data_IF_752092783797
#
_entry.id   IF_752092783797
#
_cell.length_a   1.000
_cell.length_b   1.000
_cell.length_c   1.000
_cell.angle_alpha   90.00
_cell.angle_beta   90.00
_cell.angle_gamma   90.00
#
_symmetry.space_group_name_H-M   'P 1'
#
loop_
_entity.id
_entity.type
_entity.pdbx_description
1 polymer ?
#
# COMPACT_ATOMS: atom_id res chain seq x y z
N UNK A 1 1.66 -11.76 4.87
CA UNK A 1 1.95 -13.10 3.87
C UNK A 1 2.54 -12.85 2.36
N UNK A 2 3.75 -14.00 2.32
CA UNK A 2 4.40 -13.73 1.68
C UNK A 2 3.42 -14.60 0.78
N UNK A 3 3.59 -14.65 -1.00
CA UNK A 3 3.33 -15.34 -1.84
C UNK A 3 4.34 -15.88 -2.24
N UNK A 4 4.32 -17.44 -3.10
CA UNK A 4 5.91 -17.51 -2.89
C UNK A 4 6.17 -17.20 -4.53
N UNK A 5 7.27 -17.29 -4.87
CA UNK A 5 7.51 -17.11 -6.74
C UNK A 5 7.52 -18.44 -7.08
N UNK A 6 6.86 -17.98 -8.55
CA UNK A 6 7.11 -19.19 -9.54
C UNK A 6 8.11 -19.52 -9.77
N UNK A 7 8.70 -20.64 -10.64
CA UNK A 7 9.80 -21.30 -10.83
C UNK A 7 10.14 -20.45 -11.45
N UNK A 8 9.57 -19.51 -13.00
CA UNK A 8 10.09 -18.30 -13.47
C UNK A 8 10.35 -17.59 -12.72
N UNK A 9 9.48 -16.92 -12.10
CA UNK A 9 10.19 -15.94 -11.01
C UNK A 9 11.14 -15.88 -10.11
N UNK A 10 11.39 -17.15 -9.89
CA UNK A 10 12.84 -17.48 -8.77
C UNK A 10 14.00 -17.51 -10.02
N UNK A 11 13.86 -17.92 -11.09
CA UNK A 11 15.15 -18.00 -12.20
C UNK A 11 15.63 -16.48 -12.03
N UNK A 12 14.16 -15.67 -12.45
CA UNK A 12 14.01 -13.93 -13.04
C UNK A 12 15.02 -13.39 -11.82
N UNK A 13 14.35 -13.84 -10.87
CA UNK A 13 15.34 -13.30 -9.31
C UNK A 13 16.96 -13.71 -9.34
N UNK A 14 16.80 -14.72 -9.78
CA UNK A 14 18.44 -15.38 -9.39
C UNK A 14 19.36 -14.71 -10.13
N UNK A 15 18.83 -14.58 -11.90
CA UNK A 15 19.51 -13.99 -12.68
C UNK A 15 19.71 -12.76 -12.40
N UNK A 16 18.66 -12.03 -11.51
CA UNK A 16 19.27 -10.37 -11.40
C UNK A 16 19.76 -10.20 -9.95
N UNK A 17 19.96 -11.44 -9.04
CA UNK A 17 20.78 -11.58 -8.19
C UNK A 17 22.22 -11.38 -8.44
N UNK A 18 22.42 -12.09 -9.46
CA UNK A 18 23.97 -12.55 -10.11
C UNK A 18 24.70 -11.01 -10.74
N UNK A 19 23.29 -10.20 -11.93
CA UNK A 19 23.54 -9.03 -12.01
C UNK A 19 24.00 -8.36 -11.68
N UNK A 20 23.09 -7.84 -9.98
CA UNK A 20 23.48 -6.96 -9.27
C UNK A 20 24.24 -7.03 -8.42
N UNK A 21 25.34 -8.52 -8.76
CA UNK A 21 26.35 -8.99 -7.53
C UNK A 21 25.77 -8.84 -6.43
N UNK A 22 24.59 -10.39 -5.75
CA UNK A 22 24.10 -9.78 -4.64
C UNK A 22 24.07 -11.28 -3.84
N UNK A 23 25.04 -12.09 -4.70
CA UNK A 23 25.11 -13.51 -4.29
C UNK A 23 25.10 -14.28 -3.08
N UNK A 24 26.12 -13.19 -2.45
CA UNK A 24 26.45 -13.62 -0.97
C UNK A 24 24.73 -13.20 -0.18
N UNK A 25 24.39 -12.37 -0.63
CA UNK A 25 22.79 -12.51 0.11
C UNK A 25 21.24 -13.12 -0.38
N UNK A 26 21.64 -13.88 -1.90
CA UNK A 26 20.71 -14.53 -2.51
C UNK A 26 19.61 -15.33 -1.23
N UNK A 27 20.30 -16.04 -0.54
CA UNK A 27 19.09 -16.51 0.56
C UNK A 27 18.06 -15.29 1.30
N UNK A 28 18.92 -14.80 1.52
CA UNK A 28 18.36 -13.78 2.47
C UNK A 28 17.11 -12.87 1.25
N UNK A 29 18.08 -12.35 0.16
CA UNK A 29 16.83 -11.57 -0.91
C UNK A 29 16.00 -12.35 -1.28
N UNK A 30 16.15 -13.48 -0.96
CA UNK A 30 14.82 -15.00 -1.89
C UNK A 30 14.13 -14.82 -0.67
N UNK A 31 14.27 -15.01 0.55
CA UNK A 31 13.25 -14.57 1.75
C UNK A 31 12.65 -13.50 1.98
N UNK A 32 12.91 -12.25 1.61
CA UNK A 32 12.28 -10.76 1.20
C UNK A 32 11.57 -11.01 0.24
N UNK A 33 11.51 -11.63 -0.82
CA UNK A 33 10.74 -11.50 -2.16
C UNK A 33 9.49 -12.22 -2.41
N UNK A 34 8.19 -11.49 -2.62
CA UNK A 34 7.26 -11.91 -3.02
C UNK A 34 6.17 -12.02 -4.39
N UNK A 35 5.98 -12.86 -5.02
CA UNK A 35 5.00 -12.63 -5.87
C UNK A 35 4.07 -11.92 -5.68
N UNK A 36 3.73 -10.63 -6.75
CA UNK A 36 2.34 -9.96 -6.99
C UNK A 36 2.35 -9.79 -8.41
N UNK A 37 1.14 -8.48 -8.99
CA UNK A 37 0.78 -8.37 -9.93
C UNK A 37 1.72 -6.66 -10.23
N UNK A 38 1.83 -6.36 -11.41
CA UNK A 38 1.99 -5.13 -11.48
C UNK A 38 0.89 -5.07 -12.68
N UNK A 39 0.15 -3.63 -12.26
CA UNK A 39 -1.02 -3.12 -12.74
C UNK A 39 -0.36 -2.13 -13.87
N UNK A 40 -0.92 -2.25 -15.10
CA UNK A 40 -0.24 -1.17 -15.93
C UNK A 40 -1.26 -0.93 -16.67
N UNK A 41 -1.32 0.54 -17.00
CA UNK A 41 -2.11 1.52 -17.61
C UNK A 41 -2.05 1.50 -19.39
N UNK A 42 -3.72 0.47 -19.87
CA UNK A 42 -3.51 -0.21 -21.07
C UNK A 42 -4.54 0.48 -21.76
N UNK A 43 -4.02 2.21 -21.53
CA UNK A 43 -4.66 2.84 -22.70
C UNK A 43 -6.76 3.47 -21.96
N UNK A 44 -7.19 4.29 -22.27
CA UNK A 44 -8.55 4.60 -21.84
C UNK A 44 -9.84 4.25 -21.97
N UNK A 45 -10.00 3.62 -20.94
CA UNK A 45 -11.46 2.81 -21.12
C UNK A 45 -12.83 3.73 -21.60
N UNK A 46 -13.24 3.58 -22.68
CA UNK A 46 -14.33 4.04 -23.18
C UNK A 46 -15.66 3.15 -22.74
N UNK A 47 -15.55 2.70 -21.76
CA UNK A 47 -16.94 1.76 -21.39
C UNK A 47 -17.54 1.09 -22.28
N UNK A 48 -16.84 0.26 -23.34
CA UNK A 48 -17.64 -0.73 -24.14
C UNK A 48 -18.27 -1.74 -23.87
N UNK A 49 -17.02 -2.38 -22.46
CA UNK A 49 -17.75 -3.38 -21.96
C UNK A 49 -17.89 -3.12 -20.28
N UNK A 50 -18.74 -4.09 -19.50
CA UNK A 50 -19.30 -3.74 -18.35
C UNK A 50 -18.26 -4.67 -17.61
N UNK A 51 -17.55 -4.81 -16.30
CA UNK A 51 -17.36 -5.77 -15.39
C UNK A 51 -15.61 -5.98 -15.06
N UNK A 52 -14.93 -5.22 -16.00
CA UNK A 52 -13.42 -4.99 -16.72
C UNK A 52 -12.81 -4.43 -15.52
N UNK A 53 -11.48 -5.13 -15.71
CA UNK A 53 -10.79 -4.13 -14.14
C UNK A 53 -10.48 -2.81 -15.19
N UNK A 54 -10.58 -1.70 -14.12
CA UNK A 54 -10.29 -0.36 -14.30
C UNK A 54 -9.96 0.24 -13.30
N UNK A 55 -9.33 1.81 -13.23
CA UNK A 55 -8.90 2.75 -12.30
C UNK A 55 -9.68 3.82 -12.82
N UNK A 56 -10.38 4.48 -11.89
CA UNK A 56 -10.78 5.87 -12.09
C UNK A 56 -12.00 5.93 -13.18
N UNK A 57 -12.39 6.92 -13.52
CA UNK A 57 -14.04 7.28 -14.11
C UNK A 57 -15.69 6.64 -13.15
N UNK A 58 -15.91 6.14 -13.68
CA UNK A 58 -17.48 5.82 -13.13
C UNK A 58 -17.48 4.16 -12.77
N UNK A 59 -17.88 3.37 -12.29
CA UNK A 59 -18.21 2.25 -11.58
C UNK A 59 -18.92 1.36 -12.28
N UNK A 60 -19.04 -0.21 -12.83
CA UNK A 60 -20.17 -0.89 -12.95
C UNK A 60 -20.66 -1.45 -12.22
N UNK A 61 -21.62 -1.14 -11.33
CA UNK A 61 -22.56 -1.77 -10.18
C UNK A 61 -23.94 -2.48 -10.74
N UNK A 62 -24.24 -3.64 -10.03
CA UNK A 62 -25.43 -3.75 -10.35
C UNK A 62 -26.37 -2.82 -10.30
N UNK A 63 -27.57 -2.87 -10.45
CA UNK A 63 -29.01 -2.04 -10.35
C UNK A 63 -29.32 -1.61 -8.88
N UNK A 64 -29.46 -2.55 -7.97
CA UNK A 64 -29.58 -2.61 -6.74
C UNK A 64 -28.33 -2.05 -5.89
N UNK A 65 -27.34 -1.79 -5.99
CA UNK A 65 -26.10 -1.41 -5.51
C UNK A 65 -26.20 0.38 -5.50
N UNK A 66 -26.32 0.93 -4.69
CA UNK A 66 -26.38 2.87 -4.66
C UNK A 66 -25.06 3.25 -5.08
N UNK A 67 -24.50 4.34 -5.05
CA UNK A 67 -23.41 5.03 -5.10
C UNK A 67 -22.87 5.05 -3.84
N UNK A 68 -22.13 4.93 -2.76
CA UNK A 68 -21.81 4.97 -1.69
C UNK A 68 -21.50 6.34 -1.19
N UNK A 69 -21.72 6.50 0.02
CA UNK A 69 -22.03 7.90 0.73
C UNK A 69 -21.61 7.29 2.33
N UNK A 70 -21.23 9.00 3.20
CA UNK A 70 -20.61 8.96 4.17
C UNK A 70 -21.77 10.30 4.42
N UNK A 71 -22.51 9.81 5.75
CA UNK A 71 -23.29 11.49 6.44
C UNK A 71 -22.67 12.17 7.10
N UNK A 72 -21.66 13.33 7.60
CA UNK A 72 -21.28 13.90 9.00
C UNK A 72 -22.62 15.20 8.60
N UNK A 73 -21.41 16.01 9.35
CA UNK A 73 -22.41 17.14 10.33
C UNK A 73 -22.63 17.79 9.09
N UNK A 74 -22.05 17.86 7.78
CA UNK A 74 -22.25 19.21 7.02
C UNK A 74 -22.84 18.34 6.09
N UNK A 75 -23.31 16.86 5.84
CA UNK A 75 -24.41 16.87 5.52
C UNK A 75 -23.73 15.38 4.48
N UNK A 76 -24.43 15.15 3.44
CA UNK A 76 -24.36 13.99 2.77
C UNK A 76 -23.12 13.68 1.77
N UNK A 77 -21.80 13.24 1.90
CA UNK A 77 -21.10 13.43 0.92
C UNK A 77 -20.96 11.59 0.14
N UNK A 78 -20.62 12.12 -0.72
CA UNK A 78 -20.35 10.83 -1.98
C UNK A 78 -18.40 10.39 -1.70
N UNK A 79 -18.41 9.15 -1.75
CA UNK A 79 -17.15 8.61 -1.83
C UNK A 79 -16.60 8.56 -2.55
N UNK A 80 -15.66 9.13 -3.00
CA UNK A 80 -14.47 8.68 -4.47
C UNK A 80 -14.47 7.52 -5.01
N UNK A 81 -14.98 7.12 -6.31
CA UNK A 81 -14.39 5.93 -6.95
C UNK A 81 -12.80 5.88 -7.15
N UNK A 82 -12.12 4.74 -6.86
CA UNK A 82 -10.87 4.50 -7.21
C UNK A 82 -10.50 3.51 -8.23
N UNK A 83 -11.22 1.77 -8.04
CA UNK A 83 -10.96 1.29 -9.02
C UNK A 83 -11.72 -0.17 -8.82
N UNK A 84 -12.09 -0.88 -9.83
CA UNK A 84 -13.02 -1.68 -9.74
C UNK A 84 -11.58 -2.67 -10.40
N UNK A 85 -11.63 -4.35 -9.92
CA UNK A 85 -10.54 -5.17 -9.34
C UNK A 85 -11.56 -6.43 -10.29
N UNK A 86 -11.58 -6.95 -11.17
CA UNK A 86 -12.05 -8.02 -12.00
C UNK A 86 -11.50 -9.29 -11.52
N UNK A 87 -11.28 -9.97 -10.36
CA UNK A 87 -10.19 -11.07 -10.12
C UNK A 87 -10.11 -12.13 -11.09
N UNK A 88 -11.20 -12.07 -12.43
CA UNK A 88 -11.24 -13.40 -13.64
C UNK A 88 -10.32 -12.63 -14.89
N UNK A 89 -9.79 -11.45 -14.68
CA UNK A 89 -9.11 -11.17 -15.91
C UNK A 89 -7.77 -11.19 -15.06
N UNK A 90 -6.96 -10.98 -13.73
CA UNK A 90 -5.85 -11.46 -13.52
C UNK A 90 -4.83 -12.85 -13.86
N UNK A 91 -3.81 -12.84 -14.77
CA UNK A 91 -3.31 -13.74 -15.23
C UNK A 91 -2.91 -14.85 -13.95
N UNK A 92 -2.81 -16.10 -13.91
CA UNK A 92 -2.63 -17.27 -12.85
C UNK A 92 -0.70 -16.69 -12.09
N UNK A 93 -0.99 -15.66 -11.14
CA UNK A 93 0.28 -15.79 -10.43
C UNK A 93 0.83 -16.97 -10.20
N UNK A 94 0.48 -17.99 -9.01
CA UNK A 94 0.80 -18.93 -8.29
C UNK A 94 -0.51 -19.63 -7.84
N UNK A 95 -0.15 -21.12 -7.50
CA UNK A 95 -1.35 -22.28 -6.93
C UNK A 95 -1.78 -21.56 -5.66
N UNK A 96 -0.81 -20.77 -4.99
CA UNK A 96 -1.42 -20.14 -3.66
C UNK A 96 -1.18 -18.41 -3.36
N UNK A 97 -2.07 -18.57 -4.61
CA UNK A 97 -2.13 -16.55 -4.12
C UNK A 97 -2.77 -16.08 -3.36
N UNK A 98 -3.79 -16.76 -2.73
CA UNK A 98 -4.95 -16.65 -1.49
C UNK A 98 -6.48 -15.77 -2.10
N UNK A 99 -5.96 -14.77 -3.56
CA UNK A 99 -6.56 -13.99 -4.17
C UNK A 99 -8.12 -15.05 -4.84
N UNK A 100 -9.43 -14.22 -5.06
CA UNK A 100 -10.57 -14.97 -5.37
C UNK A 100 -10.39 -15.24 -6.75
N UNK A 101 -10.20 -16.39 -7.35
CA UNK A 101 -10.32 -16.70 -8.92
C UNK A 101 -11.18 -15.95 -9.69
N UNK A 102 -11.96 -15.24 -8.85
CA UNK A 102 -13.47 -14.60 -9.74
C UNK A 102 -14.12 -13.82 -8.62
N UNK A 103 -14.88 -12.88 -9.36
CA UNK A 103 -15.80 -11.61 -8.64
C UNK A 103 -15.25 -10.56 -9.20
N UNK A 104 -15.50 -9.48 -8.60
CA UNK A 104 -15.16 -7.77 -8.25
C UNK A 104 -15.05 -6.89 -7.16
N UNK A 105 -13.96 -6.61 -7.39
CA UNK A 105 -13.49 -5.68 -5.59
C UNK A 105 -13.83 -4.30 -6.46
N UNK A 106 -14.47 -3.77 -5.67
CA UNK A 106 -14.68 -1.83 -6.00
C UNK A 106 -14.16 -1.14 -4.63
N UNK A 107 -13.22 -0.52 -5.16
CA UNK A 107 -12.66 0.35 -4.00
C UNK A 107 -13.05 1.84 -4.08
N UNK A 108 -13.32 2.59 -3.13
CA UNK A 108 -14.03 3.92 -3.19
C UNK A 108 -13.28 4.59 -1.92
N UNK A 109 -12.97 5.85 -1.77
CA UNK A 109 -12.26 6.83 -0.30
C UNK A 109 -13.61 7.22 0.38
N UNK A 110 -13.69 7.22 1.31
CA UNK A 110 -14.39 8.05 1.99
C UNK A 110 -14.40 9.19 3.23
N UNK A 111 -13.23 9.27 2.91
CA UNK A 111 -12.47 10.15 3.75
C UNK A 111 -10.46 10.31 3.74
N UNK A 112 -10.09 10.78 3.52
CA UNK A 112 -8.76 11.24 3.48
C UNK A 112 -8.43 12.65 3.87
N UNK A 113 -7.81 12.45 5.28
CA UNK A 113 -7.40 13.52 5.81
C UNK A 113 -6.05 14.69 5.36
N UNK A 114 -5.62 14.71 6.09
CA UNK A 114 -3.85 15.45 5.88
C UNK A 114 -2.68 13.96 5.94
N UNK A 115 -2.12 14.06 5.32
CA UNK A 115 -0.71 13.06 5.18
C UNK A 115 -0.44 12.67 6.60
N UNK A 116 -0.32 11.78 7.04
CA UNK A 116 -0.35 10.72 8.67
C UNK A 116 -1.50 10.47 9.01
N UNK A 117 -2.97 11.06 8.42
CA UNK A 117 -3.92 10.28 9.03
C UNK A 117 -4.19 9.07 8.16
N UNK A 118 -5.06 7.97 9.03
CA UNK A 118 -5.86 6.97 7.88
C UNK A 118 -6.74 7.29 6.99
N UNK A 119 -6.66 6.74 5.88
CA UNK A 119 -7.42 6.35 4.71
C UNK A 119 -8.47 5.55 4.92
N UNK A 120 -9.70 6.29 5.08
CA UNK A 120 -10.95 5.26 5.20
C UNK A 120 -11.56 5.21 3.83
N UNK A 121 -12.17 3.94 3.49
CA UNK A 121 -12.51 2.75 2.54
C UNK A 121 -13.45 2.58 2.59
N UNK A 122 -14.15 2.33 1.32
CA UNK A 122 -14.94 1.56 1.00
C UNK A 122 -15.10 0.79 0.02
N UNK A 123 -15.43 -0.49 0.31
CA UNK A 123 -15.38 -1.60 -0.70
C UNK A 123 -16.31 -2.47 -0.71
N UNK A 124 -16.85 -3.01 -2.14
CA UNK A 124 -17.85 -3.68 -2.35
C UNK A 124 -16.93 -4.85 -2.98
N UNK A 125 -17.47 -6.17 -2.50
CA UNK A 125 -16.71 -7.16 -3.47
C UNK A 125 -17.99 -8.18 -3.49
N UNK A 126 -18.10 -8.11 -4.86
CA UNK A 126 -19.02 -9.09 -5.71
C UNK A 126 -18.45 -10.35 -6.16
N UNK A 127 -19.07 -11.68 -4.93
CA UNK A 127 -18.13 -12.79 -5.31
C UNK A 127 -18.03 -13.56 -6.67
N UNK A 128 -20.04 -13.14 -7.29
CA UNK A 128 -19.54 -13.73 -8.64
C UNK A 128 -19.94 -12.02 -9.49
N UNK A 129 -19.77 -12.13 -10.74
CA UNK A 129 -19.96 -11.31 -11.65
C UNK A 129 -21.40 -11.04 -11.90
N UNK A 130 -22.14 -9.80 -11.46
CA UNK A 130 -23.49 -10.23 -11.95
C UNK A 130 -24.15 -10.06 -13.37
N UNK A 131 -25.52 -10.50 -13.75
CA UNK A 131 -25.84 -10.33 -15.39
C UNK A 131 -26.23 -8.60 -15.24
N UNK A 132 -26.75 -8.47 -14.54
CA UNK A 132 -27.22 -7.19 -14.76
C UNK A 132 -26.25 -5.63 -14.71
N UNK A 133 -24.97 -6.11 -14.32
CA UNK A 133 -23.95 -5.05 -14.71
C UNK A 133 -24.10 -3.70 -15.12
N UNK A 134 -24.27 -2.40 -14.54
CA UNK A 134 -24.19 -1.58 -15.72
C UNK A 134 -23.45 -0.35 -14.91
N UNK A 135 -22.62 0.52 -16.37
CA UNK A 135 -21.92 1.72 -15.53
C UNK A 135 -22.73 2.81 -14.90
N UNK A 136 -22.43 2.72 -13.56
CA UNK A 136 -22.89 3.90 -12.80
C UNK A 136 -22.62 4.92 -12.40
N UNK A 137 -23.41 6.07 -13.49
CA UNK A 137 -23.04 7.17 -13.69
C UNK A 137 -22.90 7.73 -12.05
N UNK A 138 -21.84 8.76 -12.03
CA UNK A 138 -21.54 9.83 -10.76
C UNK A 138 -23.09 10.45 -10.57
N UNK A 139 -23.14 11.06 -9.42
CA UNK A 139 -24.32 12.15 -9.02
C UNK A 139 -23.49 13.30 -9.81
N UNK A 140 -25.17 13.65 -10.23
CA UNK A 140 -25.33 15.07 -10.81
C UNK A 140 -24.47 16.53 -10.33
N UNK A 141 -24.34 16.58 -9.43
CA UNK A 141 -23.90 17.46 -8.15
C UNK A 141 -23.12 16.89 -6.96
N UNK A 142 -21.98 16.04 -7.13
CA UNK A 142 -21.07 15.38 -6.17
C UNK A 142 -20.91 16.09 -5.27
N UNK A 143 -21.21 16.14 -3.81
CA UNK A 143 -20.29 16.69 -2.90
C UNK A 143 -19.54 15.49 -2.26
N UNK A 144 -18.15 15.26 -3.06
CA UNK A 144 -17.07 14.65 -3.13
C UNK A 144 -16.55 14.31 -1.79
N UNK A 145 -16.32 13.24 -0.79
CA UNK A 145 -15.22 12.92 0.19
C UNK A 145 -13.56 13.67 0.12
N UNK A 146 -13.23 13.38 -1.08
CA UNK A 146 -11.90 13.98 -1.18
C UNK A 146 -11.82 14.86 -2.72
N UNK A 147 -10.82 16.01 -2.64
CA UNK A 147 -10.69 16.75 -3.46
C UNK A 147 -9.53 15.85 -4.25
N UNK A 148 -8.21 14.91 -3.83
CA UNK A 148 -7.79 14.72 -4.93
C UNK A 148 -8.16 13.59 -5.63
N UNK A 149 -9.30 12.65 -5.13
CA UNK A 149 -9.92 11.66 -6.22
C UNK A 149 -11.24 12.34 -7.43
N UNK A 150 -11.06 13.54 -7.56
CA UNK A 150 -12.00 13.81 -8.48
C UNK A 150 -11.68 14.08 -10.25
N UNK A 151 -12.56 13.76 -10.76
CA UNK A 151 -12.41 13.80 -12.28
C UNK A 151 -11.11 12.84 -12.54
N UNK A 152 -11.30 11.73 -12.11
CA UNK A 152 -10.07 10.23 -12.89
C UNK A 152 -10.53 9.83 -14.11
N UNK A 153 -9.67 9.95 -14.95
CA UNK A 153 -9.80 9.47 -16.12
C UNK A 153 -10.22 8.19 -15.97
N UNK A 154 -10.98 7.58 -16.65
CA UNK A 154 -11.03 5.79 -16.42
C UNK A 154 -10.08 5.32 -17.46
N UNK A 155 -8.96 4.42 -17.22
CA UNK A 155 -7.84 3.60 -17.51
C UNK A 155 -8.11 2.24 -17.35
N UNK A 156 -7.86 1.64 -18.16
CA UNK A 156 -8.12 -0.13 -18.65
C UNK A 156 -6.93 -0.55 -17.71
N UNK A 157 -6.48 -1.63 -17.29
CA UNK A 157 -5.84 -2.05 -16.82
C UNK A 157 -5.39 -3.64 -17.04
N UNK A 158 -4.33 -3.81 -17.31
CA UNK A 158 -3.33 -4.82 -17.67
C UNK A 158 -2.74 -5.81 -17.05
N UNK A 159 -3.17 -6.62 -15.90
CA UNK A 159 -2.16 -7.21 -15.36
C UNK A 159 -1.00 -8.33 -15.13
N UNK A 160 0.26 -8.24 -14.79
CA UNK A 160 1.37 -8.41 -15.36
C UNK A 160 2.08 -9.53 -13.98
N UNK A 161 1.98 -10.68 -13.83
CA UNK A 161 2.66 -11.48 -12.73
C UNK A 161 4.44 -10.60 -12.64
N UNK A 162 4.58 -9.98 -11.15
CA UNK A 162 6.05 -10.09 -10.91
C UNK A 162 6.46 -9.92 -9.64
N UNK A 163 7.81 -9.53 -9.16
CA UNK A 163 8.46 -9.98 -7.93
C UNK A 163 8.22 -8.46 -7.37
N UNK A 164 8.04 -8.54 -6.11
CA UNK A 164 8.24 -7.51 -4.96
C UNK A 164 9.43 -8.07 -4.42
N UNK A 165 10.02 -7.55 -3.85
CA UNK A 165 11.27 -7.24 -2.64
C UNK A 165 11.02 -6.65 -1.63
N UNK A 166 11.15 -6.68 -0.47
CA UNK A 166 11.30 -5.93 1.03
C UNK A 166 12.12 -5.01 1.39
N UNK A 167 12.37 -4.52 0.44
CA UNK A 167 13.80 -3.56 0.55
C UNK A 167 13.36 -2.11 1.40
N UNK A 168 12.33 -1.82 2.06
CA UNK A 168 12.40 -0.95 3.41
C UNK A 168 12.59 -1.86 4.10
N UNK A 169 12.64 -3.57 4.74
CA UNK A 169 13.18 -4.17 5.85
C UNK A 169 14.47 -3.60 6.43
N UNK A 170 14.50 -3.08 7.16
CA UNK A 170 15.99 -3.03 7.90
C UNK A 170 17.09 -3.60 8.09
N UNK A 171 16.17 -5.19 8.48
CA UNK A 171 17.10 -6.37 8.42
C UNK A 171 18.20 -7.01 7.14
N UNK A 172 17.00 -6.71 6.20
CA UNK A 172 17.76 -7.31 5.09
C UNK A 172 18.73 -6.26 4.76
N UNK A 173 18.33 -4.92 4.32
CA UNK A 173 19.68 -4.19 4.04
C UNK A 173 20.68 -3.79 5.03
N UNK A 174 20.99 -4.51 6.64
CA UNK A 174 21.86 -4.40 7.50
C UNK A 174 22.52 -5.68 6.98
N UNK A 175 22.00 -6.66 6.68
CA UNK A 175 22.75 -8.10 6.00
C UNK A 175 23.52 -7.55 5.10
N UNK A 176 22.61 -7.41 3.58
CA UNK A 176 23.05 -6.90 2.92
C UNK A 176 24.44 -5.89 2.82
N UNK A 177 24.68 -5.10 2.95
CA UNK A 177 25.66 -4.63 3.36
C UNK A 177 26.63 -5.07 4.43
N UNK A 178 26.34 -5.57 5.30
CA UNK A 178 27.46 -6.42 6.25
C UNK A 178 28.17 -7.99 5.38
N UNK A 179 27.37 -8.12 3.78
CA UNK A 179 28.05 -9.32 2.96
C UNK A 179 28.33 -9.42 2.15
N UNK A 180 27.83 -8.41 1.26
CA UNK A 180 28.24 -7.73 -0.23
C UNK A 180 28.96 -6.55 0.50
N UNK A 181 30.39 -6.67 -0.95
CA UNK A 181 31.16 -5.85 -0.63
C UNK A 181 30.92 -4.48 -1.51
N UNK A 182 31.26 -3.16 -1.54
CA UNK A 182 30.99 -1.85 -2.10
C UNK A 182 31.51 -1.78 -3.81
N UNK A 183 31.17 -2.20 -4.60
CA UNK A 183 31.82 -1.72 -5.82
C UNK A 183 31.13 -0.60 -6.78
N UNK A 184 32.23 -0.02 -7.36
CA UNK A 184 32.53 1.06 -7.81
C UNK A 184 31.30 2.32 -7.42
N UNK A 185 31.68 2.78 -6.18
CA UNK A 185 31.03 3.23 -5.10
C UNK A 185 29.58 2.99 -4.60
N UNK A 186 28.98 2.23 -4.92
CA UNK A 186 27.57 1.55 -5.18
C UNK A 186 27.88 0.49 -3.65
N UNK A 187 27.09 0.54 -2.52
CA UNK A 187 26.43 -0.36 -1.28
C UNK A 187 25.73 -1.19 -2.22
N UNK A 188 25.59 -2.28 -1.73
CA UNK A 188 24.98 -3.36 -1.84
C UNK A 188 23.10 -3.15 -1.37
N UNK A 189 23.09 -1.90 -0.24
CA UNK A 189 21.54 -1.36 -0.85
C UNK A 189 20.94 -0.92 -1.75
N UNK A 190 22.42 -0.24 -2.28
CA UNK A 190 21.80 0.58 -3.88
C UNK A 190 21.49 -0.76 -4.82
N UNK A 191 22.51 -1.38 -4.99
CA UNK A 191 22.31 -2.49 -5.86
C UNK A 191 21.26 -3.40 -5.48
N UNK A 192 20.48 -3.58 -4.16
CA UNK A 192 19.33 -4.36 -4.10
C UNK A 192 18.18 -3.21 -4.39
N UNK A 193 18.23 -2.29 -4.48
CA UNK A 193 17.23 -1.29 -5.18
C UNK A 193 16.66 -1.15 -6.56
N UNK A 194 18.04 -1.54 -7.44
CA UNK A 194 18.31 -1.34 -8.48
C UNK A 194 17.61 -3.06 -9.34
N UNK A 195 18.22 -3.74 -8.60
CA UNK A 195 17.08 -5.17 -8.88
C UNK A 195 15.85 -5.11 -8.54
N UNK A 196 15.33 -4.85 -7.34
CA UNK A 196 14.12 -3.78 -7.14
C UNK A 196 13.45 -3.18 -8.42
N UNK A 197 14.16 -2.60 -9.22
CA UNK A 197 13.79 -1.68 -9.94
C UNK A 197 13.47 -2.13 -11.14
N UNK A 198 14.52 -3.50 -11.69
CA UNK A 198 14.43 -4.14 -12.74
C UNK A 198 13.36 -4.80 -13.16
N UNK A 199 12.82 -5.29 -12.05
CA UNK A 199 11.06 -5.62 -11.45
C UNK A 199 9.76 -4.95 -12.00
N UNK A 200 9.95 -3.47 -12.27
CA UNK A 200 9.25 -2.51 -12.74
C UNK A 200 8.79 -2.45 -14.44
N UNK A 201 7.60 -2.58 -14.57
CA UNK A 201 6.95 -2.38 -15.87
C UNK A 201 6.90 -1.14 -16.23
N UNK A 202 7.02 -0.83 -17.59
CA UNK A 202 6.42 0.46 -18.35
C UNK A 202 5.18 0.33 -18.02
N UNK A 203 4.88 2.11 -17.78
CA UNK A 203 3.00 2.37 -17.85
C UNK A 203 2.38 1.96 -16.16
N UNK A 204 3.46 1.32 -15.47
CA UNK A 204 3.23 0.46 -14.14
C UNK A 204 2.59 1.60 -13.46
N UNK A 205 1.28 1.73 -12.72
CA UNK A 205 0.42 2.78 -12.22
C UNK A 205 0.13 1.98 -10.87
N UNK A 206 0.01 0.85 -10.59
CA UNK A 206 -0.43 0.13 -9.27
C UNK A 206 0.39 -1.16 -9.79
N UNK A 207 0.06 -1.55 -7.90
CA UNK A 207 0.55 -3.15 -8.19
C UNK A 207 -0.53 -3.65 -7.10
N UNK A 208 -0.64 -4.83 -7.19
CA UNK A 208 -1.48 -5.86 -6.76
C UNK A 208 -0.67 -6.92 -5.61
N UNK A 209 -0.70 -6.89 -4.44
CA UNK A 209 0.31 -7.57 -3.32
C UNK A 209 1.31 -7.08 -3.16
N UNK A 210 2.52 -7.74 -2.80
CA UNK A 210 3.70 -7.62 -2.57
C UNK A 210 3.82 -6.84 -1.33
N UNK A 211 4.71 -6.01 -1.28
CA UNK A 211 5.99 -5.04 -0.08
C UNK A 211 5.36 -3.45 -0.19
N UNK A 212 4.59 -2.90 0.23
CA UNK A 212 4.44 -1.33 0.70
C UNK A 212 5.39 -0.65 0.15
N UNK A 213 6.94 -0.96 0.61
CA UNK A 213 8.40 -0.10 0.16
C UNK A 213 7.95 1.15 0.05
N UNK A 214 7.41 2.15 1.72
CA UNK A 214 7.67 3.49 0.95
C UNK A 214 8.82 4.10 0.87
N UNK A 215 8.83 5.46 0.08
CA UNK A 215 9.67 6.37 -0.15
C UNK A 215 11.01 6.49 1.03
N UNK A 216 10.31 6.62 1.96
CA UNK A 216 11.32 6.87 3.01
C UNK A 216 11.26 5.76 3.73
N UNK A 217 12.57 5.04 3.72
CA UNK A 217 12.34 3.67 4.51
C UNK A 217 12.22 3.84 6.09
N UNK A 218 12.21 4.95 7.01
CA UNK A 218 11.68 4.80 8.36
C UNK A 218 10.36 4.93 8.55
N UNK A 219 9.68 4.87 7.24
CA UNK A 219 7.87 4.59 7.51
C UNK A 219 7.57 3.33 7.69
N UNK A 220 7.29 2.82 8.77
CA UNK A 220 6.82 1.31 8.57
C UNK A 220 4.63 1.28 8.66
N UNK A 221 4.12 1.41 7.24
CA UNK A 221 3.12 1.61 7.43
C UNK A 221 2.21 0.63 8.04
N UNK A 222 2.76 -0.75 7.44
CA UNK A 222 2.53 -2.04 8.37
C UNK A 222 2.42 -1.55 10.08
N UNK A 223 3.17 -1.15 10.53
CA UNK A 223 3.24 -0.50 12.26
C UNK A 223 1.92 0.21 12.03
N UNK A 224 1.89 1.43 11.25
CA UNK A 224 0.87 2.69 11.94
C UNK A 224 -0.32 1.96 11.46
N UNK A 225 -0.76 1.30 10.60
CA UNK A 225 -2.02 -0.07 10.66
C UNK A 225 -2.46 -0.43 11.73
N UNK A 226 -1.32 -1.30 12.06
CA UNK A 226 -1.74 -1.77 13.54
C UNK A 226 -1.88 -1.26 15.00
N UNK A 227 -0.91 0.01 15.06
CA UNK A 227 -1.34 0.90 15.92
C UNK A 227 -2.81 1.71 15.79
N UNK A 228 -3.03 1.68 14.61
CA UNK A 228 -4.58 2.62 13.99
C UNK A 228 -5.50 0.97 14.93
N UNK A 229 -5.31 0.36 14.37
CA UNK A 229 -6.04 -0.99 14.59
C UNK A 229 -6.05 -1.37 16.51
N UNK A 230 -5.27 -0.87 16.82
CA UNK A 230 -5.27 -1.21 18.41
C UNK A 230 -5.90 -0.19 18.83
N UNK A 231 -6.28 1.45 18.01
CA UNK A 231 -6.72 2.41 18.81
C UNK A 231 -5.39 3.50 19.39
N UNK A 232 -3.97 2.98 18.99
CA UNK A 232 -3.11 4.42 19.72
C UNK A 232 -2.37 4.63 18.74
N UNK A 233 -3.08 5.20 17.28
CA UNK A 233 -2.19 5.48 15.84
C UNK A 233 -1.11 6.64 16.41
N UNK A 234 -1.43 7.65 17.33
CA UNK A 234 -0.34 8.17 17.70
C UNK A 234 0.79 7.88 18.23
N UNK A 235 1.17 6.62 18.36
CA UNK A 235 2.15 6.22 18.82
C UNK A 235 3.40 6.23 17.76
N UNK A 236 2.92 6.40 16.13
CA UNK A 236 3.81 6.30 15.22
C UNK A 236 4.28 7.34 15.12
N UNK A 237 4.78 8.66 16.18
CA UNK A 237 5.15 9.89 15.85
C UNK A 237 6.90 9.22 16.86
N UNK A 238 7.13 8.02 17.58
CA UNK A 238 7.52 7.72 18.37
C UNK A 238 8.21 6.40 18.53
N UNK A 239 8.24 5.56 16.98
CA UNK A 239 8.58 4.76 16.83
C UNK A 239 10.18 4.55 16.76
N UNK A 240 10.89 5.93 16.37
CA UNK A 240 12.45 6.50 16.78
C UNK A 240 12.81 5.95 17.85
N UNK A 241 12.01 5.94 18.56
CA UNK A 241 12.78 5.75 20.19
C UNK A 241 13.07 4.35 20.58
N UNK A 242 14.25 4.25 21.20
CA UNK A 242 14.61 2.81 21.72
C UNK A 242 14.35 2.53 23.18
N UNK A 243 13.99 3.57 23.80
CA UNK A 243 14.25 3.94 25.30
C UNK A 243 13.66 5.22 25.91
N UNK A 244 13.17 5.69 26.85
CA UNK A 244 12.79 6.43 27.30
C UNK A 244 14.01 7.43 27.81
N UNK A 245 15.43 7.27 28.00
CA UNK A 245 16.77 7.37 27.96
C UNK A 245 17.14 8.55 26.67
N UNK A 246 16.70 7.65 25.58
CA UNK A 246 16.80 8.47 24.18
C UNK A 246 15.58 9.62 23.84
N UNK A 247 14.69 9.49 24.49
CA UNK A 247 13.78 10.04 24.35
C UNK A 247 14.25 11.51 25.29
N UNK A 248 14.33 11.42 26.21
CA UNK A 248 14.92 12.70 27.39
C UNK A 248 16.01 13.24 27.19
N UNK A 249 17.14 12.55 26.30
CA UNK A 249 18.23 13.17 26.30
C UNK A 249 18.20 14.28 24.84
N UNK A 250 17.06 13.87 23.83
CA UNK A 250 16.62 14.30 22.82
C UNK A 250 16.09 15.69 23.30
N UNK A 251 14.66 15.82 24.53
CA UNK A 251 14.43 16.43 25.05
C UNK A 251 15.11 18.08 25.66
N UNK A 252 16.36 17.52 26.13
CA UNK A 252 17.22 18.27 26.55
C UNK A 252 18.36 18.79 25.66
N UNK A 253 17.99 18.12 24.40
CA UNK A 253 19.29 18.88 23.44
C UNK A 253 18.12 19.97 22.62
N UNK A 254 16.55 19.93 22.70
CA UNK A 254 16.02 21.07 22.24
C UNK A 254 15.82 22.15 23.14
N UNK A 255 15.88 21.66 24.22
CA UNK A 255 15.56 22.71 25.50
C UNK A 255 16.58 23.83 25.16
N UNK A 256 17.71 22.95 24.82
CA UNK A 256 18.83 24.02 24.49
C UNK A 256 19.15 24.96 23.43
N UNK A 257 18.81 24.12 22.39
CA UNK A 257 19.05 24.65 20.91
C UNK A 257 17.15 24.94 20.36
N UNK A 258 16.47 24.53 20.20
CA UNK A 258 15.00 24.76 20.40
C UNK A 258 14.16 24.28 21.18
N UNK A 259 13.83 25.65 22.11
CA UNK A 259 12.94 25.11 22.96
C UNK A 259 11.14 25.58 23.16
N UNK A 260 10.90 26.08 21.59
CA UNK A 260 9.94 26.51 21.26
C UNK A 260 9.25 25.01 20.73
N UNK A 261 9.86 24.02 19.91
CA UNK A 261 9.78 22.67 19.62
C UNK A 261 9.76 21.73 21.22
N UNK A 262 10.13 22.23 22.45
CA UNK A 262 10.23 21.08 23.35
C UNK A 262 8.32 20.66 23.77
N UNK A 263 8.00 21.99 23.74
CA UNK A 263 6.55 21.20 24.08
C UNK A 263 5.57 20.25 23.59
N UNK A 264 5.49 20.47 22.06
CA UNK A 264 5.32 19.79 21.07
C UNK A 264 5.88 18.01 21.28
N UNK A 265 7.28 17.96 21.63
CA UNK A 265 8.41 17.30 21.98
C UNK A 265 7.32 15.98 22.91
N UNK A 266 7.28 17.21 24.01
CA UNK A 266 6.83 16.40 25.50
C UNK A 266 5.29 16.16 25.37
N UNK A 267 4.28 16.21 25.00
CA UNK A 267 3.24 15.52 24.15
C UNK A 267 3.50 14.06 23.96
N UNK A 268 4.76 13.85 23.36
CA UNK A 268 4.61 12.37 22.91
C UNK A 268 5.44 11.25 24.07
N UNK A 269 5.33 12.50 25.34
CA UNK A 269 5.95 11.15 26.32
C UNK A 269 5.14 9.99 26.52
N UNK A 270 3.97 10.47 26.47
CA UNK A 270 2.91 9.25 26.99
C UNK A 270 2.56 8.14 25.57
N UNK A 271 2.62 8.43 24.78
CA UNK A 271 2.28 8.01 23.43
C UNK A 271 3.89 7.44 23.56
N UNK A 272 5.25 7.31 24.09
CA UNK A 272 6.31 6.50 23.85
C UNK A 272 6.17 5.46 25.35
N UNK A 273 5.89 5.98 26.21
CA UNK A 273 5.51 4.98 27.16
C UNK A 273 4.53 3.70 26.83
N UNK A 274 3.23 3.86 26.41
CA UNK A 274 2.57 3.27 26.01
C UNK A 274 3.42 2.25 25.04
N UNK A 275 4.04 2.87 23.71
CA UNK A 275 4.49 1.90 22.75
C UNK A 275 5.74 1.14 23.18
N UNK A 276 6.68 1.51 24.23
CA UNK A 276 7.22 0.46 24.88
C UNK A 276 6.91 -0.45 25.86
N UNK A 277 5.50 0.10 26.10
CA UNK A 277 4.61 -1.22 27.04
C UNK A 277 4.12 -2.58 26.13
N UNK A 278 3.62 -1.80 25.20
CA UNK A 278 2.96 -2.64 24.13
C UNK A 278 3.86 -3.42 22.76
N UNK A 279 5.06 -3.03 22.76
CA UNK A 279 5.76 -3.47 21.63
C UNK A 279 5.63 -5.13 20.84
N UNK A 280 4.97 -6.13 21.91
CA UNK A 280 5.25 -7.13 21.31
C UNK A 280 4.07 -7.60 20.91
N UNK A 281 2.32 -7.04 21.56
CA UNK A 281 1.38 -6.59 21.00
C UNK A 281 1.54 -6.42 19.43
N UNK A 282 2.04 -4.71 19.44
CA UNK A 282 2.11 -3.84 17.73
C UNK A 282 2.81 -4.80 17.22
N UNK A 283 3.99 -5.50 16.93
CA UNK A 283 4.79 -6.74 16.51
C UNK A 283 3.70 -7.74 15.78
N UNK A 284 2.65 -8.25 16.98
CA UNK A 284 2.45 -8.91 16.45
C UNK A 284 0.97 -8.59 15.30
N UNK A 285 0.57 -7.47 16.05
CA UNK A 285 -0.80 -6.97 15.06
C UNK A 285 -0.39 -6.74 13.60
N UNK A 286 0.97 -6.56 13.34
CA UNK A 286 1.38 -5.42 12.20
C UNK A 286 1.68 -7.13 11.66
N UNK A 287 2.25 -8.03 12.16
CA UNK A 287 2.61 -9.08 11.04
C UNK A 287 1.09 -10.00 10.13
N UNK A 288 -0.06 -9.27 10.63
CA UNK A 288 -1.47 -9.97 10.05
C UNK A 288 -1.78 -8.92 9.10
N UNK A 289 -1.14 -7.49 9.17
CA UNK A 289 -1.05 -6.89 7.74
C UNK A 289 -1.10 -6.66 7.03
N UNK A 290 -1.21 -7.27 5.47
CA UNK A 290 -0.75 -7.28 4.12
C UNK A 290 -0.90 -6.07 3.54
N UNK A 291 0.02 -5.91 2.22
CA UNK A 291 -0.12 -5.11 1.73
C UNK A 291 -1.26 -5.59 0.13
N UNK A 292 -2.53 -5.32 -0.10
CA UNK A 292 -3.37 -5.33 -0.80
C UNK A 292 -3.34 -5.04 -2.16
N UNK A 293 -3.06 -3.39 -2.28
CA UNK A 293 -2.80 -2.74 -3.45
C UNK A 293 -1.80 -1.05 -2.99
N UNK A 294 -1.17 -0.93 -3.52
CA UNK A 294 -0.40 0.60 -3.83
C UNK A 294 -0.70 1.05 -4.96
N UNK A 295 -1.21 2.19 -5.20
CA UNK A 295 -1.41 2.61 -6.34
C UNK A 295 -0.92 3.97 -6.24
N UNK A 296 -0.08 4.27 -7.32
CA UNK A 296 1.17 5.65 -7.46
C UNK A 296 0.15 6.56 -7.66
N UNK A 297 0.35 8.21 -7.74
CA UNK A 297 0.22 9.02 -8.14
C UNK A 297 0.96 9.04 -9.74
N UNK A 298 0.14 9.06 -10.86
CA UNK A 298 0.17 8.82 -12.07
C UNK A 298 -1.23 9.67 -12.88
N UNK A 299 -0.30 10.59 -14.44
CA UNK A 299 -1.22 10.78 -15.26
C UNK A 299 -2.30 10.23 -15.98
N UNK A 300 -1.74 9.23 -16.27
CA UNK A 300 -3.18 7.93 -17.01
C UNK A 300 -4.18 8.63 -16.36
N UNK A 301 -4.64 8.19 -15.26
CA UNK A 301 -5.84 8.39 -14.55
C UNK A 301 -6.25 10.32 -14.05
N UNK A 302 -4.78 11.06 -14.43
CA UNK A 302 -4.78 11.95 -13.35
C UNK A 302 -5.10 12.42 -12.46
N UNK A 303 -4.47 10.85 -11.24
CA UNK A 303 -4.14 10.98 -10.24
C UNK A 303 -2.62 11.77 -9.48
N UNK A 304 -2.94 12.71 -8.40
CA UNK A 304 -1.84 13.51 -7.82
C UNK A 304 -2.60 13.64 -6.30
N UNK A 305 -2.03 12.44 -5.39
CA UNK A 305 -1.96 12.59 -4.01
C UNK A 305 -0.99 13.54 -3.54
N UNK A 306 -1.32 14.66 -2.54
CA UNK A 306 0.06 15.31 -2.54
C UNK A 306 1.02 15.56 -3.26
N UNK A 307 2.63 15.17 -3.01
CA UNK A 307 3.76 15.51 -3.57
C UNK A 307 4.00 14.14 -4.50
N UNK A 308 2.88 13.73 -5.22
CA UNK A 308 2.90 12.48 -6.13
C UNK A 308 3.31 11.29 -5.46
N UNK A 309 2.41 11.22 -3.68
CA UNK A 309 2.41 10.17 -3.01
C UNK A 309 1.90 8.98 -3.48
N UNK A 310 1.81 7.70 -3.21
CA UNK A 310 1.10 6.85 -4.04
C UNK A 310 0.23 6.31 -2.39
N UNK A 311 -1.06 5.67 -2.78
CA UNK A 311 -1.98 5.69 -2.03
C UNK A 311 -1.88 4.02 -1.38
N UNK A 312 -1.51 3.11 -0.06
CA UNK A 312 -2.04 1.99 0.00
C UNK A 312 -3.10 1.66 0.89
N UNK A 313 -3.44 0.08 0.30
CA UNK A 313 -4.56 -0.87 0.99
C UNK A 313 -3.75 -1.96 1.57
N UNK A 314 -4.64 -2.15 2.04
CA UNK A 314 -4.01 -3.12 3.15
C UNK A 314 -5.39 -3.75 3.70
N UNK A 315 -4.54 -5.56 3.88
CA UNK A 315 -6.09 -6.26 4.45
C UNK A 315 -5.59 -7.06 5.46
N UNK A 316 -5.86 -7.38 6.97
CA UNK A 316 -5.45 -8.56 7.57
C UNK A 316 -5.69 -9.92 6.70
N UNK A 317 -4.89 -10.94 7.27
CA UNK A 317 -4.38 -12.05 7.37
C UNK A 317 -5.98 -12.98 7.37
N UNK A 318 -6.52 -13.02 8.06
CA UNK A 318 -7.86 -13.72 8.20
C UNK A 318 -8.68 -13.49 7.31
N UNK A 319 -9.09 -11.99 7.08
CA UNK A 319 -9.79 -11.40 6.26
C UNK A 319 -9.21 -11.81 4.62
N UNK A 320 -8.10 -11.92 4.45
CA UNK A 320 -7.82 -12.24 3.03
C UNK A 320 -8.02 -13.77 2.96
N UNK A 321 -7.70 -14.73 3.70
CA UNK A 321 -7.92 -16.11 3.97
C UNK A 321 -9.50 -16.26 3.20
N UNK A 322 -10.05 -15.44 4.16
CA UNK A 322 -11.88 -15.09 3.98
C UNK A 322 -12.55 -15.13 3.08
N UNK A 323 -11.44 -14.35 1.94
CA UNK A 323 -11.95 -13.33 0.84
C UNK A 323 -13.16 -12.39 1.37
N UNK A 324 -12.69 -11.73 2.51
CA UNK A 324 -13.58 -10.60 2.91
C UNK A 324 -12.60 -9.33 2.76
N UNK A 325 -12.91 -8.50 2.63
CA UNK A 325 -12.89 -7.30 1.70
C UNK A 325 -13.27 -6.15 2.85
N UNK A 326 -13.98 -6.42 3.20
CA UNK A 326 -14.97 -5.31 4.10
C UNK A 326 -14.59 -4.50 5.02
N UNK A 327 -13.21 -4.65 5.62
CA UNK A 327 -11.77 -4.25 6.79
C UNK A 327 -10.90 -4.27 6.64
N UNK A 328 -10.90 -3.05 4.89
CA UNK A 328 -9.43 -2.83 4.64
C UNK A 328 -9.24 -1.64 5.30
N UNK A 329 -7.86 -1.39 5.87
CA UNK A 329 -7.01 -0.39 5.78
C UNK A 329 -6.21 0.36 4.93
N UNK A 330 -6.80 1.75 4.35
CA UNK A 330 -5.21 2.58 4.00
C UNK A 330 -5.02 3.89 4.38
N UNK A 331 -3.64 4.05 3.65
CA UNK A 331 -2.67 5.01 4.42
C UNK A 331 -2.04 5.80 2.66
N UNK A 332 -1.53 6.88 3.07
CA UNK A 332 -0.55 7.54 2.17
C UNK A 332 1.03 8.00 3.30
N UNK A 333 2.03 8.53 2.49
CA UNK A 333 3.32 8.99 3.12
C UNK A 333 2.81 10.07 3.11
N UNK A 334 3.92 10.71 3.77
CA UNK A 334 3.95 12.37 4.15
C UNK A 334 5.40 12.49 2.69
N UNK A 335 5.20 13.00 2.16
CA UNK A 335 6.21 13.80 0.83
C UNK A 335 7.40 13.94 1.46
#
# INVERSE_FOLDING_TARGET
MRIPLSREMLKQLNAGIEAFQLEAAADKIREHSSACYSLIADGQDKYKAVGNTRFGGEPDLPANIEWPTVTDQDGIKHCNFICQINFSELPPLTRKSGLPSSGILYLFIRFMGSAAQAVLLHSIYLKKVPADLKRRKAPKKPIWCDEYFIDLVATRIRAEATISIQCADQSLNEYIRANTPEINDETGDFRLDYLNRSFRLPNRIASLLGYSNPYDPRDNLEQTVAMTHIGNREAQWVTGYKTMKEFDEYARFLKDRRPQDLPDHEVKRDHLKWLLAHREEVATEQMLWHLLLKLHSNDHMKLNINDADPLYVYIRENDFTLKSFDNLAGEITQG
#
